data_IF_498003360139
#
_entry.id   IF_498003360139
#
_cell.length_a   1.000
_cell.length_b   1.000
_cell.length_c   1.000
_cell.angle_alpha   90.00
_cell.angle_beta   90.00
_cell.angle_gamma   90.00
#
_symmetry.space_group_name_H-M   'P 1'
#
loop_
_entity.id
_entity.type
_entity.pdbx_description
1 polymer ?
#
# COMPACT_ATOMS: atom_id res chain seq x y z
N UNK A 1 4.64 -21.85 -9.48
CA UNK A 1 3.90 -20.68 -9.44
C UNK A 1 2.91 -20.52 -10.12
N UNK A 2 2.92 -20.52 -11.42
CA UNK A 2 1.84 -20.57 -12.17
C UNK A 2 0.48 -20.96 -11.36
N UNK A 3 0.32 -22.23 -10.63
CA UNK A 3 -0.87 -23.15 -10.20
C UNK A 3 -1.18 -22.40 -9.14
N UNK A 4 -0.37 -21.75 -8.12
CA UNK A 4 -0.63 -20.57 -6.93
C UNK A 4 -1.87 -19.27 -7.13
N UNK A 5 -1.03 -18.89 -8.89
CA UNK A 5 -1.53 -18.03 -9.35
C UNK A 5 -3.38 -18.02 -9.87
N UNK A 6 -2.96 -19.55 -10.15
CA UNK A 6 -4.59 -19.95 -11.01
C UNK A 6 -5.35 -20.00 -9.96
N UNK A 7 -5.10 -20.69 -8.79
CA UNK A 7 -5.58 -20.85 -7.99
C UNK A 7 -6.31 -19.59 -7.23
N UNK A 8 -5.35 -18.86 -6.34
CA UNK A 8 -5.88 -17.27 -6.63
C UNK A 8 -6.71 -16.84 -7.51
N UNK A 9 -6.55 -16.83 -8.67
CA UNK A 9 -7.70 -16.54 -9.46
C UNK A 9 -9.11 -16.85 -9.48
N UNK A 10 -8.76 -18.58 -8.87
CA UNK A 10 -10.35 -19.38 -9.23
C UNK A 10 -10.82 -18.66 -7.66
N UNK A 11 -10.42 -18.59 -6.85
CA UNK A 11 -10.93 -17.85 -5.15
C UNK A 11 -11.23 -16.78 -5.47
N UNK A 12 -10.93 -15.59 -6.73
CA UNK A 12 -11.39 -14.17 -6.68
C UNK A 12 -12.63 -14.41 -7.53
N UNK A 13 -12.58 -15.48 -8.63
CA UNK A 13 -13.83 -15.37 -9.78
C UNK A 13 -14.89 -15.98 -8.74
N UNK A 14 -14.79 -17.41 -7.97
CA UNK A 14 -15.91 -17.42 -6.89
C UNK A 14 -16.33 -16.20 -5.98
N UNK A 15 -15.51 -15.76 -5.19
CA UNK A 15 -16.20 -14.36 -4.36
C UNK A 15 -16.73 -13.47 -4.85
N UNK A 16 -16.46 -13.42 -6.28
CA UNK A 16 -17.18 -12.31 -7.58
C UNK A 16 -18.18 -12.60 -8.00
N UNK A 17 -18.70 -14.09 -8.20
CA UNK A 17 -19.68 -14.36 -8.55
C UNK A 17 -21.20 -14.51 -7.16
N UNK A 18 -20.67 -14.75 -6.00
CA UNK A 18 -21.27 -14.18 -4.84
C UNK A 18 -21.88 -13.07 -5.05
N UNK A 19 -21.56 -11.99 -5.82
CA UNK A 19 -22.15 -10.42 -5.99
C UNK A 19 -22.62 -9.92 -4.45
N UNK A 20 -21.79 -10.62 -3.36
CA UNK A 20 -21.60 -9.88 -2.03
C UNK A 20 -20.23 -9.33 -1.37
N UNK A 21 -19.70 -9.46 -2.65
CA UNK A 21 -18.12 -8.28 -2.50
C UNK A 21 -18.14 -7.46 -2.09
N UNK A 22 -17.65 -6.76 -0.63
CA UNK A 22 -17.02 -5.68 0.07
C UNK A 22 -15.78 -5.83 -0.62
N UNK A 23 -15.49 -4.16 -0.10
CA UNK A 23 -13.83 -4.08 -0.19
C UNK A 23 -12.64 -4.87 0.43
N UNK A 24 -13.18 -5.78 1.39
CA UNK A 24 -12.56 -6.76 2.09
C UNK A 24 -12.49 -7.89 1.78
N UNK A 25 -13.31 -8.10 0.46
CA UNK A 25 -13.78 -9.76 0.73
C UNK A 25 -12.56 -10.38 -0.32
N UNK A 26 -11.78 -9.99 -1.17
CA UNK A 26 -10.83 -10.30 -1.56
C UNK A 26 -9.41 -10.12 -0.96
N UNK A 27 -9.13 -9.70 -0.12
CA UNK A 27 -8.09 -9.40 1.05
C UNK A 27 -7.73 -10.82 1.68
N UNK A 28 -8.26 -11.84 1.78
CA UNK A 28 -7.97 -13.19 2.24
C UNK A 28 -7.35 -13.71 1.00
N UNK A 29 -7.86 -13.87 0.11
CA UNK A 29 -7.32 -14.56 -0.74
C UNK A 29 -5.88 -13.51 -1.65
N UNK A 30 -5.44 -12.79 -1.94
CA UNK A 30 -4.46 -12.01 -1.45
C UNK A 30 -3.38 -12.35 -0.26
N UNK A 31 -3.69 -12.03 0.68
CA UNK A 31 -2.90 -12.51 1.31
C UNK A 31 -2.47 -14.16 1.49
N UNK A 32 -3.43 -14.75 0.98
CA UNK A 32 -2.68 -16.61 1.19
C UNK A 32 -1.76 -16.34 0.19
N UNK A 33 -2.01 -15.92 -1.24
CA UNK A 33 -1.30 -15.94 -2.97
C UNK A 33 -0.25 -15.19 -2.29
N UNK A 34 0.02 -13.98 -1.37
CA UNK A 34 1.53 -13.57 -1.01
C UNK A 34 2.63 -14.78 -0.06
N UNK A 35 1.51 -15.14 1.23
CA UNK A 35 2.20 -16.05 1.72
C UNK A 35 2.56 -17.27 1.05
N UNK A 36 1.60 -17.85 0.16
CA UNK A 36 2.35 -18.76 -0.69
C UNK A 36 2.98 -18.91 -2.05
N UNK A 37 3.47 -17.39 -2.09
CA UNK A 37 4.50 -17.38 -2.85
C UNK A 37 5.98 -17.28 -2.23
N UNK A 38 6.22 -16.91 -0.86
CA UNK A 38 6.97 -16.62 0.20
C UNK A 38 6.55 -16.92 1.61
N UNK A 39 6.74 -18.74 2.35
CA UNK A 39 6.46 -19.03 3.39
C UNK A 39 6.84 -18.08 4.76
N UNK A 40 8.23 -17.39 3.98
CA UNK A 40 9.14 -16.58 5.50
C UNK A 40 8.04 -15.05 5.70
N UNK A 41 7.36 -14.73 4.07
CA UNK A 41 6.43 -13.56 4.57
C UNK A 41 5.22 -13.69 5.60
N UNK A 42 5.02 -12.74 5.94
CA UNK A 42 3.42 -12.76 6.87
C UNK A 42 3.15 -10.94 5.95
N UNK A 43 1.82 -11.47 5.81
CA UNK A 43 0.99 -10.46 5.02
C UNK A 43 -0.27 -10.19 6.37
N UNK A 44 0.12 -8.46 6.75
CA UNK A 44 -0.37 -8.29 7.72
C UNK A 44 -1.71 -7.20 6.97
N UNK A 45 -2.87 -7.34 7.26
CA UNK A 45 -3.87 -6.26 6.76
C UNK A 45 -4.04 -5.23 7.87
N UNK A 46 -4.62 -4.23 7.70
CA UNK A 46 -4.77 -3.32 8.95
C UNK A 46 -3.72 -3.17 9.62
N UNK A 47 -2.55 -2.33 8.92
CA UNK A 47 -1.44 -2.61 10.08
C UNK A 47 -2.08 -1.37 10.91
N UNK A 48 -1.24 -1.27 12.07
CA UNK A 48 -1.03 0.35 13.01
C UNK A 48 -0.53 1.63 11.82
N UNK A 49 -1.17 2.74 12.09
CA UNK A 49 -1.15 3.45 10.87
C UNK A 49 0.38 3.60 11.06
N UNK A 50 1.14 4.43 10.21
CA UNK A 50 2.46 4.70 9.48
C UNK A 50 2.42 5.81 9.43
N UNK A 51 3.67 6.99 9.49
CA UNK A 51 3.06 8.33 9.70
C UNK A 51 1.87 8.91 8.52
N UNK A 52 2.53 8.38 7.33
CA UNK A 52 1.69 8.48 6.01
C UNK A 52 0.57 8.01 5.82
N UNK A 53 0.11 7.17 6.73
CA UNK A 53 -1.17 6.62 6.73
C UNK A 53 -1.26 5.78 6.75
N UNK A 54 -2.29 4.67 6.45
CA UNK A 54 -2.46 2.84 6.52
C UNK A 54 -2.88 2.56 5.31
N UNK A 55 -1.99 2.06 4.85
CA UNK A 55 -1.97 1.51 3.66
C UNK A 55 -2.54 -0.32 4.00
N UNK A 56 -3.42 -1.06 3.13
CA UNK A 56 -3.96 -2.24 3.23
C UNK A 56 -3.75 -3.77 3.77
N UNK A 57 -2.16 -3.57 3.27
CA UNK A 57 -1.04 -4.47 3.59
C UNK A 57 0.23 -4.13 3.83
N UNK A 58 0.82 -4.57 5.11
CA UNK A 58 2.38 -4.78 5.30
C UNK A 58 2.92 -5.82 5.09
N UNK A 59 3.76 -6.21 4.57
CA UNK A 59 4.86 -7.41 4.34
C UNK A 59 5.56 -7.36 5.33
N UNK A 60 5.87 -8.53 6.11
CA UNK A 60 6.91 -8.69 6.45
C UNK A 60 7.69 -10.09 6.51
N UNK A 61 9.25 -9.90 6.52
CA UNK A 61 9.98 -11.07 6.85
C UNK A 61 11.06 -11.17 7.71
N UNK A 62 11.06 -11.90 8.75
CA UNK A 62 11.68 -11.46 10.01
C UNK A 62 11.88 -10.35 10.37
N UNK A 63 10.95 -9.81 10.60
CA UNK A 63 10.40 -8.57 11.44
C UNK A 63 10.63 -7.42 10.57
N UNK A 64 10.97 -7.27 9.49
CA UNK A 64 11.31 -6.27 8.44
C UNK A 64 10.47 -5.90 7.41
N UNK A 65 10.06 -4.91 7.22
CA UNK A 65 9.43 -4.29 6.13
C UNK A 65 9.74 -4.65 4.50
N UNK A 66 9.06 -5.66 4.18
CA UNK A 66 9.58 -5.99 2.76
C UNK A 66 9.04 -5.22 1.78
N UNK A 67 7.39 -4.77 1.44
CA UNK A 67 6.61 -3.72 1.10
C UNK A 67 5.41 -3.46 1.51
N UNK A 68 4.74 -2.70 0.76
CA UNK A 68 3.16 -2.21 1.14
C UNK A 68 2.30 -2.55 -0.22
N UNK A 69 1.06 -3.10 0.08
CA UNK A 69 0.27 -3.04 -0.97
C UNK A 69 -1.17 -2.32 -0.57
N UNK A 70 -1.65 -1.60 -1.67
CA UNK A 70 -2.48 -0.93 -1.33
C UNK A 70 -3.56 -1.41 -2.30
N UNK A 71 -5.23 -1.59 -2.12
CA UNK A 71 -5.64 -2.52 -2.99
C UNK A 71 -7.00 -1.04 -2.57
N UNK A 72 -7.80 -1.32 -4.48
CA UNK A 72 -8.82 -0.96 -4.12
C UNK A 72 -9.87 -2.31 -5.18
N UNK A 73 -11.41 -2.09 -5.24
CA UNK A 73 -12.06 -2.85 -5.66
C UNK A 73 -11.96 -3.28 -6.87
N UNK A 74 -12.66 -4.96 -7.10
CA UNK A 74 -12.25 -5.31 -8.14
C UNK A 74 -12.66 -4.79 -9.84
N UNK A 75 -12.02 -4.42 -10.65
CA UNK A 75 -11.81 -4.03 -12.12
C UNK A 75 -12.27 -2.34 -12.03
N UNK A 76 -11.96 -1.62 -10.40
CA UNK A 76 -11.96 -0.24 -10.97
C UNK A 76 -10.79 0.30 -11.24
N UNK A 77 -10.51 1.19 -11.87
CA UNK A 77 -9.80 1.71 -12.60
C UNK A 77 -8.35 2.29 -11.29
N UNK A 78 -7.29 1.88 -11.86
CA UNK A 78 -5.82 2.18 -11.01
C UNK A 78 -5.27 3.62 -11.69
N UNK A 79 -5.50 4.10 -12.81
CA UNK A 79 -5.45 4.93 -13.56
C UNK A 79 -5.93 6.19 -12.53
N UNK A 80 -6.68 6.17 -12.16
CA UNK A 80 -7.54 7.25 -11.30
C UNK A 80 -7.24 6.88 -9.67
N UNK A 81 -6.78 5.92 -9.19
CA UNK A 81 -6.39 5.28 -8.13
C UNK A 81 -4.62 5.79 -8.18
N UNK A 82 -4.16 6.27 -9.03
CA UNK A 82 -2.64 6.45 -9.10
C UNK A 82 -2.71 8.28 -9.26
N UNK A 83 -3.63 8.89 -9.75
CA UNK A 83 -3.80 10.58 -9.72
C UNK A 83 -3.99 10.51 -8.14
N UNK A 84 -4.55 9.66 -7.11
CA UNK A 84 -5.27 10.23 -5.76
C UNK A 84 -4.01 10.63 -4.92
N UNK A 85 -4.22 11.65 -4.54
CA UNK A 85 -3.76 12.72 -3.33
C UNK A 85 -2.95 11.36 -1.94
N UNK A 86 -3.66 10.40 -1.91
CA UNK A 86 -3.63 9.41 -0.43
C UNK A 86 -2.39 8.54 -1.54
N UNK A 87 -2.74 7.95 -2.82
CA UNK A 87 -1.69 7.57 -3.57
C UNK A 87 -0.14 8.08 -3.63
N UNK A 88 -0.49 9.43 -4.15
CA UNK A 88 0.80 10.27 -4.62
C UNK A 88 1.55 10.07 -3.38
N UNK A 89 0.89 10.41 -2.02
CA UNK A 89 1.25 10.46 -0.43
C UNK A 89 2.49 9.35 -0.39
N UNK A 90 1.33 7.92 -0.34
CA UNK A 90 2.32 6.98 -0.22
C UNK A 90 3.45 6.68 -1.16
N UNK A 91 3.23 6.50 -2.54
CA UNK A 91 4.56 6.76 -3.48
C UNK A 91 5.39 7.40 -2.95
N UNK A 92 5.47 8.63 -2.74
CA UNK A 92 6.49 9.39 -1.87
C UNK A 92 7.54 8.77 -0.69
N UNK A 93 6.78 7.97 0.48
CA UNK A 93 6.66 8.21 1.71
C UNK A 93 7.19 6.20 1.75
N UNK A 94 6.65 5.47 0.54
CA UNK A 94 6.97 4.14 1.00
C UNK A 94 7.90 3.67 0.16
N UNK A 95 9.22 3.12 0.17
CA UNK A 95 9.78 2.89 -0.45
C UNK A 95 9.52 1.85 -1.66
N UNK A 96 8.92 0.61 -1.73
CA UNK A 96 8.65 -0.47 -2.11
C UNK A 96 6.86 -0.90 -2.01
N UNK A 97 5.75 -0.59 -2.99
CA UNK A 97 4.65 -0.36 -2.94
C UNK A 97 3.71 -1.30 -4.35
N UNK A 98 2.62 -1.93 -3.68
CA UNK A 98 1.96 -2.45 -5.13
C UNK A 98 0.36 -1.92 -5.16
N UNK A 99 0.05 -1.48 -6.12
CA UNK A 99 -1.23 -0.70 -6.69
C UNK A 99 -1.91 -2.49 -7.35
N UNK A 100 -3.07 -2.33 -6.35
CA UNK A 100 -3.82 -3.68 -6.90
C UNK A 100 -5.13 -3.63 -7.20
N UNK A 101 -6.39 -3.20 -8.16
CA UNK A 101 -7.53 -3.88 -8.09
C UNK A 101 -7.67 -5.68 -8.03
N UNK A 102 -6.83 -6.31 -7.83
CA UNK A 102 -6.94 -8.12 -7.25
C UNK A 102 -6.69 -8.49 -8.66
N UNK A 103 -6.79 -8.26 -9.62
CA UNK A 103 -6.41 -8.51 -11.23
C UNK A 103 -5.42 -8.14 -12.06
N UNK A 104 -4.81 -6.43 -11.83
CA UNK A 104 -3.79 -6.19 -12.11
C UNK A 104 -2.71 -5.65 -11.20
N UNK A 105 -1.41 -5.57 -10.89
CA UNK A 105 -0.31 -5.26 -10.29
C UNK A 105 0.40 -4.21 -10.77
N UNK A 106 0.70 -3.43 -10.20
CA UNK A 106 1.13 -2.32 -11.01
C UNK A 106 2.46 -1.90 -9.72
N UNK A 107 3.63 -2.38 -9.63
CA UNK A 107 4.98 -1.66 -8.57
C UNK A 107 5.77 -0.85 -8.85
N UNK A 108 5.78 -0.19 -7.72
CA UNK A 108 6.36 0.65 -7.78
C UNK A 108 7.18 1.09 -6.42
N UNK A 109 8.85 0.94 -6.97
CA UNK A 109 9.68 1.19 -6.21
C UNK A 109 10.32 2.85 -5.96
N UNK A 110 10.94 3.23 -4.63
CA UNK A 110 10.71 4.75 -4.40
C UNK A 110 10.29 5.69 -5.39
N UNK A 111 8.45 5.50 -5.49
CA UNK A 111 7.55 6.21 -6.40
C UNK A 111 7.46 6.55 -7.75
N UNK A 112 8.68 5.76 -8.19
CA UNK A 112 8.60 5.39 -9.67
C UNK A 112 8.57 4.28 -10.52
N UNK A 113 6.97 4.20 -10.95
CA UNK A 113 6.96 2.54 -11.09
C UNK A 113 7.78 1.68 -12.18
N UNK A 114 7.98 0.80 -11.77
CA UNK A 114 8.85 -0.24 -12.37
C UNK A 114 8.49 -1.66 -13.12
N UNK A 115 7.39 -2.19 -12.72
CA UNK A 115 6.81 -3.23 -13.73
C UNK A 115 5.03 -3.12 -13.27
N UNK A 116 4.26 -3.56 -14.62
CA UNK A 116 3.00 -3.82 -14.37
C UNK A 116 2.47 -5.16 -15.07
N UNK A 117 1.57 -5.86 -14.24
CA UNK A 117 1.05 -7.43 -14.74
C UNK A 117 -0.31 -7.17 -14.98
N UNK A 118 -0.71 -7.90 -15.63
CA UNK A 118 -2.43 -8.39 -15.62
C UNK A 118 -2.80 -9.77 -15.34
N UNK A 119 -3.68 -10.16 -14.60
CA UNK A 119 -4.31 -11.64 -15.01
C UNK A 119 -5.44 -11.60 -15.70
N UNK A 120 -6.12 -10.67 -15.77
CA UNK A 120 -7.39 -10.71 -16.50
C UNK A 120 -7.86 -9.44 -16.57
N UNK A 121 -9.03 -9.77 -17.44
CA UNK A 121 -10.14 -8.41 -17.32
C UNK A 121 -11.39 -9.30 -16.87
N UNK A 122 -12.06 -7.99 -16.45
CA UNK A 122 -13.93 -8.80 -16.30
C UNK A 122 -14.74 -8.00 -17.50
N UNK A 123 -15.05 -9.44 -18.32
CA UNK A 123 -15.70 -9.96 -19.61
C UNK A 123 -16.87 -9.09 -19.43
N UNK A 124 -18.04 -9.24 -20.70
CA UNK A 124 -19.13 -9.03 -20.76
C UNK A 124 -19.75 -9.85 -20.29
N UNK A 125 -20.70 -10.09 -18.92
CA UNK A 125 -21.20 -10.94 -18.31
C UNK A 125 -20.88 -10.99 -17.04
N UNK A 126 -20.04 -10.10 -16.32
CA UNK A 126 -19.45 -10.23 -15.40
C UNK A 126 -18.36 -11.55 -14.83
N UNK A 127 -17.59 -12.11 -16.23
CA UNK A 127 -17.10 -13.49 -15.77
C UNK A 127 -15.20 -12.86 -15.62
N UNK A 128 -14.48 -13.32 -15.34
CA UNK A 128 -13.21 -12.73 -14.93
C UNK A 128 -12.57 -13.72 -16.05
N UNK A 129 -12.16 -13.08 -17.61
CA UNK A 129 -11.17 -13.60 -18.67
C UNK A 129 -9.48 -13.56 -18.29
N UNK A 130 -9.23 -15.01 -17.95
CA UNK A 130 -8.14 -14.86 -17.57
C UNK A 130 -6.80 -14.44 -18.88
N UNK A 131 -6.08 -13.70 -18.62
CA UNK A 131 -4.74 -13.77 -19.58
C UNK A 131 -3.79 -14.74 -19.21
N UNK A 132 -3.44 -15.35 -19.85
CA UNK A 132 -2.58 -16.65 -20.16
C UNK A 132 -1.01 -16.32 -20.00
N UNK A 133 -0.61 -15.06 -20.00
CA UNK A 133 0.62 -14.24 -20.33
C UNK A 133 0.65 -13.37 -18.91
N UNK A 134 -0.38 -13.11 -18.91
CA UNK A 134 -0.29 -11.82 -17.75
C UNK A 134 -0.27 -13.21 -16.11
N UNK A 135 -0.66 -14.20 -16.18
CA UNK A 135 -0.36 -14.99 -15.15
C UNK A 135 1.13 -14.97 -14.86
N UNK A 136 1.68 -15.52 -15.73
CA UNK A 136 3.25 -15.93 -15.55
C UNK A 136 4.02 -14.83 -15.40
N UNK A 137 3.65 -12.77 -16.13
CA UNK A 137 3.96 -12.06 -15.58
C UNK A 137 3.86 -11.75 -14.11
N UNK A 138 2.54 -11.98 -13.89
CA UNK A 138 2.47 -11.48 -12.35
C UNK A 138 3.09 -12.60 -11.54
N UNK A 139 3.58 -13.54 -11.68
CA UNK A 139 4.01 -14.03 -10.86
C UNK A 139 5.38 -14.06 -10.79
N UNK A 140 6.14 -13.29 -11.66
CA UNK A 140 7.82 -13.02 -11.80
C UNK A 140 7.52 -11.48 -11.06
N UNK A 141 6.79 -10.60 -11.07
CA UNK A 141 7.08 -9.65 -10.82
C UNK A 141 6.61 -9.20 -9.35
N UNK A 142 5.63 -10.34 -8.84
CA UNK A 142 5.35 -10.88 -7.02
C UNK A 142 6.53 -11.05 -7.06
N UNK A 143 7.54 -11.97 -7.66
CA UNK A 143 8.41 -12.47 -7.15
C UNK A 143 9.68 -11.54 -6.72
N UNK A 144 9.96 -10.58 -7.41
CA UNK A 144 10.61 -9.32 -7.34
C UNK A 144 10.15 -9.14 -6.27
N UNK A 145 9.10 -8.66 -6.48
CA UNK A 145 8.85 -7.43 -5.46
C UNK A 145 8.87 -8.13 -3.67
N UNK A 146 8.68 -8.90 -3.58
CA UNK A 146 9.01 -9.41 -2.59
C UNK A 146 10.66 -10.23 -2.02
N UNK A 147 11.12 -10.39 -3.28
CA UNK A 147 12.36 -10.55 -3.23
C UNK A 147 13.37 -8.69 -2.83
N UNK A 148 12.70 -8.02 -3.57
CA UNK A 148 12.82 -6.78 -3.07
C UNK A 148 13.29 -6.02 -2.03
N UNK A 149 14.47 -6.28 -1.60
CA UNK A 149 15.41 -5.89 -0.60
C UNK A 149 15.39 -4.22 -0.57
N UNK A 150 15.15 -3.80 0.52
CA UNK A 150 15.91 -2.15 1.05
C UNK A 150 16.98 -1.97 0.39
N UNK A 151 17.17 -1.23 -0.59
CA UNK A 151 19.00 -1.05 -1.25
C UNK A 151 19.63 -0.46 0.26
N UNK A 152 20.58 -1.18 0.39
CA UNK A 152 21.44 -1.13 1.44
C UNK A 152 22.05 0.25 0.84
N UNK A 153 22.14 1.28 2.10
CA UNK A 153 22.39 2.63 1.55
C UNK A 153 24.17 2.68 1.50
N UNK A 154 24.52 2.70 -0.03
CA UNK A 154 26.32 2.08 -0.24
C UNK A 154 26.94 3.52 -0.47
N UNK A 155 26.02 4.66 -0.68
CA UNK A 155 26.57 5.98 -0.91
C UNK A 155 26.25 7.07 0.36
N UNK A 156 27.42 7.63 0.65
CA UNK A 156 26.49 8.77 1.79
C UNK A 156 25.56 10.14 0.86
N UNK A 157 25.67 9.78 -0.49
CA UNK A 157 24.35 10.67 -0.83
C UNK A 157 22.54 9.93 -0.58
N UNK A 158 23.29 8.22 -0.47
CA UNK A 158 21.49 7.91 -0.54
C UNK A 158 21.38 7.78 1.02
N UNK A 159 22.43 8.09 1.62
CA UNK A 159 21.78 8.43 3.09
C UNK A 159 21.44 9.43 3.39
N UNK A 160 22.37 10.55 2.95
CA UNK A 160 21.37 11.78 3.09
C UNK A 160 20.06 12.42 2.58
N UNK A 161 20.40 11.93 1.45
CA UNK A 161 18.65 11.70 0.96
C UNK A 161 17.15 11.23 1.57
N UNK A 162 17.77 9.65 1.95
CA UNK A 162 16.90 9.11 2.96
C UNK A 162 16.61 9.79 4.16
N UNK A 163 17.62 10.40 4.98
CA UNK A 163 17.66 11.13 6.15
C UNK A 163 17.19 12.33 6.05
N UNK A 164 17.03 13.56 4.64
CA UNK A 164 16.39 14.38 4.56
C UNK A 164 14.69 14.41 4.26
N UNK A 165 14.23 13.16 3.44
CA UNK A 165 13.25 12.49 3.13
C UNK A 165 12.62 12.22 5.07
N UNK A 166 13.33 11.67 5.82
CA UNK A 166 12.62 11.67 6.55
C UNK A 166 12.89 12.24 7.25
N UNK A 167 13.26 13.25 8.04
CA UNK A 167 13.14 14.86 8.33
C UNK A 167 12.19 15.84 7.82
N UNK A 168 11.60 15.79 6.56
CA UNK A 168 10.72 15.99 5.73
C UNK A 168 9.50 15.73 6.01
N UNK A 169 9.38 13.92 6.79
CA UNK A 169 8.13 13.93 7.54
C UNK A 169 7.81 14.12 8.64
N UNK A 170 9.17 14.13 8.78
CA UNK A 170 9.06 14.50 10.87
C UNK A 170 7.92 15.89 11.29
N UNK A 171 9.37 16.93 10.49
CA UNK A 171 8.52 18.60 10.43
C UNK A 171 7.43 18.52 9.58
N UNK A 172 7.03 17.86 8.61
CA UNK A 172 5.33 17.80 8.37
C UNK A 172 4.74 17.64 9.23
N UNK A 173 4.80 16.26 10.28
CA UNK A 173 3.94 15.37 11.19
C UNK A 173 4.19 17.04 12.49
N UNK A 174 4.78 17.25 12.79
CA UNK A 174 5.36 18.00 13.67
C UNK A 174 4.41 19.31 13.28
N UNK A 175 4.17 20.11 12.09
CA UNK A 175 3.62 21.10 11.79
C UNK A 175 1.93 20.93 11.74
N UNK A 176 1.46 19.96 11.51
CA UNK A 176 0.20 19.30 11.53
C UNK A 176 -0.50 19.02 12.64
N UNK A 177 0.57 18.53 13.87
CA UNK A 177 -0.15 18.57 14.85
C UNK A 177 -0.07 19.85 15.52
N UNK A 178 0.77 20.98 15.45
CA UNK A 178 0.70 21.96 16.24
C UNK A 178 -1.00 22.81 15.28
N UNK A 179 -0.74 22.87 14.23
CA UNK A 179 -2.22 22.72 13.31
C UNK A 179 -3.30 22.79 13.58
N UNK A 180 -3.36 21.49 14.34
CA UNK A 180 -4.44 20.68 15.19
C UNK A 180 -5.16 21.20 16.29
N UNK A 181 -3.97 21.73 16.98
CA UNK A 181 -4.42 22.15 18.07
C UNK A 181 -4.35 23.48 18.32
N UNK A 182 -4.78 24.54 17.46
CA UNK A 182 -5.30 25.69 16.91
C UNK A 182 -6.90 25.94 17.26
N UNK A 183 -7.44 24.32 17.79
CA UNK A 183 -9.06 25.03 18.34
C UNK A 183 -9.23 25.70 19.83
N UNK A 184 -9.65 26.17 19.82
CA UNK A 184 -9.35 26.61 21.58
C UNK A 184 -9.94 26.07 22.53
N UNK A 185 -8.47 25.69 22.70
CA UNK A 185 -9.06 24.49 24.15
C UNK A 185 -9.78 25.20 25.49
N UNK A 186 -10.84 25.12 25.34
CA UNK A 186 -11.46 25.21 26.64
C UNK A 186 -11.48 25.08 27.65
N UNK A 187 -10.60 25.43 28.98
CA UNK A 187 -10.96 25.06 29.92
C UNK A 187 -11.48 24.06 30.55
N UNK A 188 -11.66 22.51 30.40
CA UNK A 188 -13.03 21.54 30.59
C UNK A 188 -13.84 21.73 32.15
N UNK A 189 -13.03 22.61 33.00
CA UNK A 189 -13.32 22.80 34.83
C UNK A 189 -14.19 24.07 34.62
N UNK A 190 -13.61 24.98 33.66
CA UNK A 190 -14.29 26.54 34.08
C UNK A 190 -14.58 27.12 32.95
N UNK A 191 -14.90 26.28 31.50
CA UNK A 191 -15.29 27.12 30.53
C UNK A 191 -14.59 28.35 30.06
N UNK A 192 -13.44 28.55 30.57
CA UNK A 192 -12.73 30.03 30.22
C UNK A 192 -11.44 29.28 28.74
N UNK A 193 -11.14 30.48 27.74
CA UNK A 193 -9.98 30.28 27.19
C UNK A 193 -8.56 30.48 27.99
N UNK A 194 -8.21 29.29 27.05
CA UNK A 194 -6.59 28.99 27.57
C UNK A 194 -5.60 30.31 27.37
N UNK A 195 -4.81 31.08 28.45
CA UNK A 195 -4.33 32.16 28.44
C UNK A 195 -3.38 31.94 27.27
N UNK A 196 -3.46 32.79 25.91
CA UNK A 196 -2.08 32.59 24.87
C UNK A 196 -0.67 32.93 25.40
N UNK A 197 -0.11 31.88 25.70
CA UNK A 197 1.96 32.33 26.26
C UNK A 197 2.03 33.09 24.84
N UNK A 198 2.86 34.32 24.99
CA UNK A 198 3.48 34.75 24.30
C UNK A 198 4.54 34.62 24.19
N UNK A 199 5.41 33.92 24.42
CA UNK A 199 6.83 34.08 24.09
C UNK A 199 7.13 35.37 23.53
N UNK A 200 7.96 35.84 24.14
CA UNK A 200 8.90 37.16 23.20
C UNK A 200 10.54 36.47 22.09
N UNK A 201 10.37 37.19 21.13
CA UNK A 201 11.29 36.85 20.20
C UNK A 201 12.84 36.76 20.24
#
# INVERSE_FOLDING_TARGET
>A
MSDVIKSYLAEIDREFKTGKATEHTHRPALKKLIEALDGGIRATNEPKRVECGAPDFVLRRDGFTVGYVETKDLGKSLDEAEDSDQLQRYKRSLPNLILTDYLEFRWFVDGVERDSARLGRIGKGGKILPDKKGIDETAQLLQLFLESRPQPITTPKDLSERAAKLAHIIRDTIVEAFLKDKHPRTCGICGRPSPRFSFPI
#
